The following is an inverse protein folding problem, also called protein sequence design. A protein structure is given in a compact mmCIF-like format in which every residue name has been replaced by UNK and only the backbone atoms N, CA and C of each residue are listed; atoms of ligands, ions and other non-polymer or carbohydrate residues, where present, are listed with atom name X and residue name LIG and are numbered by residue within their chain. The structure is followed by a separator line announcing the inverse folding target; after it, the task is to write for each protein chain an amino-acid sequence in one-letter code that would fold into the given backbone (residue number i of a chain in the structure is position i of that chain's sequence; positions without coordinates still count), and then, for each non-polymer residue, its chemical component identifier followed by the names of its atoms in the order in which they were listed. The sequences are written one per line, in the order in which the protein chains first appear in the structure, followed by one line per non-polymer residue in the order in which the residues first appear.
data_IF_192276138638
#
_entry.id   IF_192276138638
#
_cell.length_a   1.000
_cell.length_b   1.000
_cell.length_c   1.000
_cell.angle_alpha   90.00
_cell.angle_beta   90.00
_cell.angle_gamma   90.00
#
_symmetry.space_group_name_H-M   'P 1'
#
loop_
_entity.id
_entity.type
_entity.pdbx_description
1 polymer ?
#
# COMPACT_ATOMS: atom_id res chain seq x y z
N UNK A 1 -1.35 -14.25 -6.18
CA UNK A 1 -1.75 -13.43 -5.70
C UNK A 1 -0.87 -12.11 -5.81
N UNK A 2 -1.12 -10.99 -5.99
CA UNK A 2 -0.85 -9.66 -6.17
C UNK A 2 -0.87 -8.60 -5.25
N UNK A 3 0.50 -8.48 -4.80
CA UNK A 3 0.56 -7.44 -3.70
C UNK A 3 0.81 -6.01 -3.86
N UNK A 4 0.77 -4.99 -3.43
CA UNK A 4 1.45 -3.73 -4.12
C UNK A 4 1.63 -2.78 -2.62
N UNK A 5 2.88 -2.73 -3.07
CA UNK A 5 3.40 -1.84 -1.45
C UNK A 5 3.82 -0.70 -1.94
N UNK A 6 2.93 0.33 -0.74
CA UNK A 6 2.89 1.82 -0.89
C UNK A 6 3.90 2.02 0.76
N UNK A 7 5.11 2.55 0.39
CA UNK A 7 6.23 3.27 1.34
C UNK A 7 7.22 3.80 0.97
N UNK A 8 7.31 4.90 1.37
CA UNK A 8 8.48 6.02 1.12
C UNK A 8 9.33 5.21 2.00
N UNK A 9 10.18 4.41 2.44
CA UNK A 9 10.83 4.61 3.72
C UNK A 9 11.14 3.31 3.26
N UNK A 10 13.08 2.83 2.45
CA UNK A 10 12.90 1.97 1.84
C UNK A 10 13.58 0.74 2.82
N UNK A 11 13.75 1.07 4.18
CA UNK A 11 14.36 0.01 5.11
C UNK A 11 12.83 -0.86 4.94
N UNK A 12 11.72 0.26 5.46
CA UNK A 12 9.98 -0.84 5.64
C UNK A 12 9.48 -1.39 4.99
N UNK A 13 10.07 -1.08 3.94
CA UNK A 13 9.50 -1.52 1.92
C UNK A 13 9.85 -2.90 2.00
N UNK A 14 11.31 -2.95 2.34
CA UNK A 14 12.00 -4.34 2.45
C UNK A 14 11.78 -5.24 3.18
N UNK A 15 11.48 -4.65 4.14
CA UNK A 15 11.83 -5.49 5.25
C UNK A 15 10.15 -6.40 5.13
N UNK A 16 9.14 -5.36 4.78
CA UNK A 16 7.76 -6.26 4.58
C UNK A 16 8.04 -7.06 3.32
N UNK A 17 8.58 -6.68 2.41
CA UNK A 17 8.88 -7.49 1.20
C UNK A 17 9.17 -8.61 1.22
N UNK A 18 10.35 -8.90 2.27
CA UNK A 18 10.50 -9.90 2.83
C UNK A 18 9.90 -11.13 3.36
N UNK A 19 8.85 -10.00 4.33
CA UNK A 19 7.84 -10.42 5.46
C UNK A 19 6.97 -11.84 4.14
N UNK A 20 6.45 -10.80 2.86
CA UNK A 20 5.64 -11.22 2.26
C UNK A 20 5.92 -12.75 1.69
N UNK A 21 7.60 -12.48 1.11
CA UNK A 21 8.04 -13.35 0.40
C UNK A 21 8.08 -14.72 1.19
N UNK A 22 8.49 -14.60 2.66
CA UNK A 22 8.51 -15.74 3.54
C UNK A 22 7.13 -16.69 3.90
N UNK A 23 6.30 -16.01 3.89
CA UNK A 23 4.68 -15.96 3.75
C UNK A 23 3.85 -16.93 2.78
N UNK A 24 4.38 -16.28 1.40
CA UNK A 24 4.00 -17.01 0.33
C UNK A 24 4.86 -16.38 -1.25
N UNK A 25 6.11 -17.72 -1.21
CA UNK A 25 7.03 -17.44 -1.98
C UNK A 25 6.57 -17.28 -3.32
N UNK A 26 5.46 -17.58 -4.06
CA UNK A 26 4.78 -17.24 -5.40
C UNK A 26 3.78 -16.00 -5.13
N UNK A 27 4.03 -15.38 -4.26
CA UNK A 27 3.44 -14.08 -4.48
C UNK A 27 3.97 -12.71 -5.02
N UNK A 28 3.30 -12.13 -6.24
CA UNK A 28 3.69 -11.29 -6.97
C UNK A 28 3.73 -9.85 -6.12
N UNK A 29 5.05 -9.41 -6.42
CA UNK A 29 4.92 -7.81 -5.06
C UNK A 29 5.39 -6.86 -5.82
N UNK A 30 4.76 -5.50 -6.58
CA UNK A 30 4.74 -4.55 -7.01
C UNK A 30 5.35 -3.71 -5.58
N UNK A 31 6.32 -2.45 -6.31
CA UNK A 31 6.44 -1.08 -5.50
C UNK A 31 7.97 -1.36 -5.19
N UNK A 32 8.27 -0.77 -3.89
CA UNK A 32 7.54 0.13 -3.31
C UNK A 32 7.22 1.85 -4.19
N UNK A 33 5.54 2.08 -4.32
CA UNK A 33 5.75 3.18 -4.43
C UNK A 33 5.62 4.07 -3.66
N UNK A 34 6.37 5.78 -3.55
CA UNK A 34 6.99 6.01 -2.28
C UNK A 34 5.52 7.83 -2.11
N UNK A 35 4.85 7.89 -3.47
CA UNK A 35 4.67 9.35 -3.42
C UNK A 35 2.71 8.88 -3.67
N UNK A 36 1.59 9.97 -3.31
CA UNK A 36 0.46 9.95 -3.74
C UNK A 36 0.60 9.70 -5.05
N UNK A 37 1.38 10.83 -5.90
CA UNK A 37 0.96 10.71 -7.46
C UNK A 37 1.62 9.42 -8.70
N UNK A 38 2.40 8.74 -7.65
CA UNK A 38 2.78 7.49 -8.58
C UNK A 38 1.71 6.48 -8.12
N UNK A 39 1.30 6.78 -6.77
CA UNK A 39 0.38 5.41 -6.50
C UNK A 39 -0.92 5.83 -7.35
N UNK A 40 -1.27 6.75 -7.69
CA UNK A 40 -2.48 7.48 -8.32
C UNK A 40 -2.29 6.66 -10.20
N UNK A 41 -1.06 7.22 -10.36
CA UNK A 41 -0.87 6.87 -11.55
C UNK A 41 -0.66 5.49 -11.91
N UNK A 42 -0.21 4.57 -11.01
CA UNK A 42 -0.01 3.70 -11.07
C UNK A 42 -1.23 2.37 -11.04
N UNK A 43 -2.19 2.85 -10.09
CA UNK A 43 -3.18 2.33 -10.08
C UNK A 43 -4.27 2.49 -11.35
N UNK A 44 -4.08 3.04 -12.29
CA UNK A 44 -4.79 4.19 -13.22
C UNK A 44 -4.34 3.28 -14.45
N UNK A 45 -2.68 2.87 -14.64
CA UNK A 45 -2.39 2.40 -15.57
C UNK A 45 -2.15 0.43 -15.38
N UNK A 46 -2.69 -0.19 -14.17
CA UNK A 46 -2.08 -1.45 -14.07
C UNK A 46 -3.26 -2.39 -13.50
N UNK A 47 -3.71 -3.67 -13.39
CA UNK A 47 -4.65 -4.34 -13.30
C UNK A 47 -4.91 -3.80 -11.43
N UNK A 48 -6.23 -3.78 -10.93
CA UNK A 48 -6.18 -3.91 -9.47
C UNK A 48 -5.49 -4.94 -8.98
N UNK A 49 -4.85 -4.85 -7.71
CA UNK A 49 -3.81 -5.68 -7.35
C UNK A 49 -4.91 -6.73 -6.29
N UNK A 50 -4.65 -7.39 -5.80
CA UNK A 50 -5.65 -8.63 -4.39
C UNK A 50 -5.56 -7.74 -2.99
N UNK A 51 -4.13 -7.17 -2.83
CA UNK A 51 -3.86 -6.40 -1.63
C UNK A 51 -2.83 -5.50 -1.81
N UNK A 52 -3.53 -4.35 -1.10
CA UNK A 52 -2.22 -3.48 -0.94
C UNK A 52 -1.74 -3.03 0.53
N UNK A 53 -0.87 -3.52 0.29
CA UNK A 53 -0.09 -2.89 1.85
C UNK A 53 0.32 -1.50 2.03
N UNK A 54 0.04 -0.36 2.44
CA UNK A 54 0.37 0.88 2.50
C UNK A 54 0.64 1.63 3.89
N UNK A 55 1.50 2.41 3.89
CA UNK A 55 2.13 3.19 4.79
C UNK A 55 1.01 4.67 4.39
N UNK A 56 0.61 5.15 6.08
CA UNK A 56 -0.33 6.32 5.87
C UNK A 56 -0.03 7.45 5.26
N UNK A 57 1.32 7.59 5.70
CA UNK A 57 2.05 9.11 5.57
C UNK A 57 3.08 8.69 4.52
N UNK A 58 3.18 9.59 2.97
CA UNK A 58 4.26 9.27 2.29
C UNK A 58 4.52 11.06 2.38
N UNK A 59 5.77 11.35 1.53
CA UNK A 59 6.18 12.37 1.25
C UNK A 59 5.47 13.63 0.40
N UNK A 60 4.58 13.48 -0.14
CA UNK A 60 3.43 14.06 -1.03
C UNK A 60 2.51 14.40 -0.15
N UNK A 61 1.99 13.64 0.92
CA UNK A 61 0.84 13.71 1.22
C UNK A 61 0.51 12.43 2.33
N UNK A 62 -0.83 11.91 2.05
CA UNK A 62 -1.62 10.90 3.14
C UNK A 62 -2.18 10.22 1.72
N UNK A 63 -1.54 8.77 1.73
CA UNK A 63 -1.75 7.56 1.48
C UNK A 63 -3.42 7.41 0.93
N UNK A 64 -4.46 8.21 1.62
CA UNK A 64 -5.74 8.07 1.63
C UNK A 64 -6.43 8.48 0.24
N UNK A 65 -5.76 9.35 -0.41
CA UNK A 65 -5.95 10.36 -1.65
C UNK A 65 -5.84 9.66 -2.60
N UNK A 66 -5.11 8.60 -2.50
CA UNK A 66 -4.62 7.78 -3.95
C UNK A 66 -5.56 6.40 -3.62
N UNK A 67 -6.11 6.23 -2.41
CA UNK A 67 -6.71 5.19 -2.19
C UNK A 67 -8.46 5.07 -2.22
N UNK A 68 -9.00 5.96 -2.60
CA UNK A 68 -10.12 6.38 -2.85
C UNK A 68 -10.55 5.79 -4.08
N UNK A 69 -10.16 5.55 -5.08
CA UNK A 69 -10.05 5.23 -6.51
C UNK A 69 -10.28 3.43 -6.52
N UNK A 70 -9.58 3.03 -5.57
CA UNK A 70 -9.22 1.81 -5.58
C UNK A 70 -10.57 0.90 -5.09
N UNK A 71 -10.73 -0.66 -6.17
CA UNK A 71 -11.68 -1.22 -6.48
C UNK A 71 -12.01 -1.73 -4.99
N UNK A 72 -13.36 -1.94 -4.73
CA UNK A 72 -13.79 -2.70 -3.51
C UNK A 72 -13.31 -4.33 -3.09
N UNK A 73 -13.06 -5.36 -4.38
CA UNK A 73 -12.13 -6.11 -4.31
C UNK A 73 -10.95 -6.24 -3.87
N UNK A 74 -10.21 -5.16 -3.90
CA UNK A 74 -9.14 -5.24 -3.37
C UNK A 74 -8.57 -4.84 -1.80
N UNK A 75 -7.93 -5.66 -0.98
CA UNK A 75 -8.24 -5.41 0.22
C UNK A 75 -6.67 -4.52 0.63
N UNK A 76 -6.88 -3.64 1.53
CA UNK A 76 -6.14 -2.24 2.03
C UNK A 76 -6.02 -3.02 3.17
N UNK A 77 -3.90 -2.90 3.50
CA UNK A 77 -3.87 -3.24 4.93
C UNK A 77 -2.84 -2.03 5.77
N UNK A 78 -3.14 -1.15 6.53
CA UNK A 78 -2.13 0.03 6.49
C UNK A 78 -0.85 -0.63 7.73
N UNK A 79 -0.06 0.12 7.52
CA UNK A 79 1.43 -0.55 7.90
C UNK A 79 1.96 0.25 8.90
N UNK A 80 1.65 1.52 9.08
CA UNK A 80 1.76 2.44 9.75
C UNK A 80 1.71 2.42 11.58
N UNK A 81 2.23 3.05 12.39
CA UNK A 81 2.28 2.89 13.98
C UNK A 81 1.60 4.22 14.15
N UNK A 82 1.31 5.22 13.31
CA UNK A 82 0.69 6.52 13.47
C UNK A 82 -0.84 6.36 14.36
N UNK A 83 -1.14 6.88 15.83
CA UNK A 83 -2.09 6.49 16.06
C UNK A 83 -3.23 7.62 15.61
N UNK A 84 -2.56 8.84 15.36
CA UNK A 84 -4.09 10.15 14.82
C UNK A 84 -4.78 9.67 13.73
N UNK A 85 -4.02 8.53 12.85
CA UNK A 85 -4.80 7.81 11.55
C UNK A 85 -5.52 6.82 11.88
N UNK A 86 -5.26 6.05 12.80
CA UNK A 86 -5.62 4.57 13.52
C UNK A 86 -7.45 4.90 13.57
N UNK A 87 -8.45 5.73 12.86
CA UNK A 87 -9.87 6.08 13.70
C UNK A 87 -10.07 5.64 11.81
N UNK A 88 -9.17 6.38 10.86
CA UNK A 88 -9.85 7.12 9.71
C UNK A 88 -9.15 5.70 8.81
N UNK A 89 -8.21 5.10 9.23
CA UNK A 89 -7.92 3.79 8.18
C UNK A 89 -8.81 2.74 9.03
N UNK A 90 -9.29 2.71 10.09
CA UNK A 90 -10.06 1.82 10.28
C UNK A 90 -11.45 1.90 9.57
N UNK A 91 -11.97 2.94 9.66
CA UNK A 91 -13.37 3.41 8.87
C UNK A 91 -12.91 3.22 7.21
N UNK A 92 -11.73 3.16 6.67
CA UNK A 92 -11.31 2.92 5.14
C UNK A 92 -11.83 1.54 4.48
N UNK A 93 -11.47 -0.18 5.96
CA UNK A 93 -11.56 -0.84 5.12
C UNK A 93 -12.95 -1.23 6.23
#
# INVERSE_FOLDING_TARGET
MNALIIEDEFRNANRLRKMLVDIDPEMRIDGPLETVTETRQWLRSHPAPDVIFADIRLSDGVSFDALDAVDSHTAVVFTTAYDEYALQAFQYN
#
